data_IF_106634868701
#
_entry.id   IF_106634868701
#
_cell.length_a   1.000
_cell.length_b   1.000
_cell.length_c   1.000
_cell.angle_alpha   90.00
_cell.angle_beta   90.00
_cell.angle_gamma   90.00
#
_symmetry.space_group_name_H-M   'P 1'
#
loop_
_entity.id
_entity.type
_entity.pdbx_description
1 polymer ?
#
# COMPACT_ATOMS: atom_id res chain seq x y z
N UNK A 1 20.09 2.39 19.95
CA UNK A 1 20.00 2.26 21.29
C UNK A 1 21.08 2.35 22.14
N UNK A 2 22.10 1.64 22.12
CA UNK A 2 23.23 1.53 23.61
C UNK A 2 23.79 3.03 23.30
N UNK A 3 23.46 4.14 22.64
CA UNK A 3 23.85 5.42 23.27
C UNK A 3 23.10 5.92 23.69
N UNK A 4 21.70 5.40 23.04
CA UNK A 4 20.60 6.41 24.12
C UNK A 4 19.95 6.03 25.28
N UNK A 5 20.81 4.79 26.14
CA UNK A 5 20.56 4.21 27.08
C UNK A 5 22.00 4.83 28.06
N UNK A 6 22.97 5.02 27.19
CA UNK A 6 23.80 5.49 28.23
C UNK A 6 23.68 7.23 27.91
N UNK A 7 23.07 8.08 27.28
CA UNK A 7 22.20 9.33 27.37
C UNK A 7 21.48 9.54 28.35
N UNK A 8 20.79 8.64 28.44
CA UNK A 8 19.64 9.02 29.69
C UNK A 8 20.31 8.40 30.70
N UNK A 9 21.42 7.47 31.01
CA UNK A 9 21.93 7.10 32.11
C UNK A 9 22.51 8.03 32.69
N UNK A 10 23.61 8.67 31.75
CA UNK A 10 24.17 10.16 31.80
C UNK A 10 23.04 11.48 32.39
N UNK A 11 22.19 11.74 31.76
CA UNK A 11 21.25 12.78 32.19
C UNK A 11 20.20 12.42 33.75
N UNK A 12 20.11 10.99 33.98
CA UNK A 12 19.12 10.60 35.34
C UNK A 12 20.81 11.30 36.32
N UNK A 13 22.23 10.79 36.04
CA UNK A 13 23.47 10.55 36.54
C UNK A 13 23.35 12.47 37.34
N UNK A 14 23.12 12.85 35.84
CA UNK A 14 22.97 14.71 36.23
C UNK A 14 21.50 15.81 36.89
N UNK A 15 21.07 14.40 37.31
CA UNK A 15 19.62 15.05 37.81
C UNK A 15 18.70 15.74 37.13
N UNK A 16 19.01 15.52 36.00
CA UNK A 16 18.29 16.75 34.55
C UNK A 16 16.71 15.70 34.38
N UNK A 17 16.92 14.21 34.19
CA UNK A 17 15.53 13.80 34.16
C UNK A 17 15.12 12.69 35.83
N UNK A 18 13.88 12.91 36.10
CA UNK A 18 13.46 11.76 37.24
C UNK A 18 13.48 10.64 37.03
N UNK A 19 13.95 9.43 37.74
CA UNK A 19 14.20 8.32 37.87
C UNK A 19 12.89 7.28 37.45
N UNK A 20 11.76 8.09 37.16
CA UNK A 20 10.79 7.25 37.04
C UNK A 20 10.28 7.40 34.97
N UNK A 21 10.97 8.57 34.99
CA UNK A 21 11.07 8.96 33.44
C UNK A 21 11.87 8.26 32.92
N UNK A 22 13.62 8.04 33.45
CA UNK A 22 14.16 7.49 32.86
C UNK A 22 13.96 6.04 32.57
N UNK A 23 13.41 5.87 33.43
CA UNK A 23 12.51 4.11 33.24
C UNK A 23 11.31 4.05 32.17
N UNK A 24 11.18 5.02 31.91
CA UNK A 24 9.71 5.09 31.01
C UNK A 24 10.53 5.04 29.39
N UNK A 25 11.45 6.28 29.28
CA UNK A 25 12.42 6.25 27.91
C UNK A 25 13.42 4.78 27.65
N UNK A 26 13.73 4.14 28.93
CA UNK A 26 14.51 2.78 28.54
C UNK A 26 13.37 1.81 27.95
N UNK A 27 12.25 1.53 28.76
CA UNK A 27 11.20 0.80 28.14
C UNK A 27 11.10 1.26 26.95
N UNK A 28 10.63 2.41 26.31
CA UNK A 28 10.38 2.81 25.21
C UNK A 28 11.31 2.60 24.13
N UNK A 29 12.59 3.02 24.04
CA UNK A 29 13.68 2.27 23.66
C UNK A 29 13.71 0.89 23.32
N UNK A 30 13.42 -0.12 24.32
CA UNK A 30 13.35 -1.42 24.28
C UNK A 30 12.49 -1.81 23.83
N UNK A 31 11.09 -1.09 23.70
CA UNK A 31 10.22 -1.66 22.39
C UNK A 31 10.73 -0.97 21.14
N UNK A 32 10.81 -0.20 21.14
CA UNK A 32 11.70 0.33 19.41
C UNK A 32 12.49 -0.70 19.26
N UNK A 33 13.72 -1.08 19.82
CA UNK A 33 14.38 -2.32 19.82
C UNK A 33 13.84 -3.57 19.34
N UNK A 34 12.99 -3.98 19.99
CA UNK A 34 11.82 -5.19 19.81
C UNK A 34 11.20 -5.15 18.44
N UNK A 35 11.02 -3.98 17.83
CA UNK A 35 10.25 -4.23 16.33
C UNK A 35 11.31 -4.16 15.59
N UNK A 36 12.39 -3.29 15.70
CA UNK A 36 13.28 -3.85 14.79
C UNK A 36 13.70 -5.04 14.67
N UNK A 37 14.20 -5.92 15.88
CA UNK A 37 14.22 -7.33 15.83
C UNK A 37 13.08 -8.65 15.07
N UNK A 38 12.01 -7.57 15.18
CA UNK A 38 10.98 -8.32 14.55
C UNK A 38 10.69 -8.12 13.64
N UNK A 39 11.44 -7.61 12.65
CA UNK A 39 11.79 -6.44 11.11
C UNK A 39 12.82 -7.08 10.12
N UNK A 40 13.75 -7.97 11.21
CA UNK A 40 14.79 -8.75 10.91
C UNK A 40 14.85 -9.79 11.10
N UNK A 41 14.00 -10.64 12.02
CA UNK A 41 13.38 -11.87 11.88
C UNK A 41 12.65 -12.18 10.68
N UNK A 42 11.22 -11.05 10.29
CA UNK A 42 10.70 -11.17 9.25
C UNK A 42 11.75 -11.24 7.57
N UNK A 43 12.80 -10.34 7.52
CA UNK A 43 13.54 -10.43 6.63
C UNK A 43 14.69 -11.63 6.07
N UNK A 44 15.31 -12.42 7.53
CA UNK A 44 15.76 -13.16 7.86
C UNK A 44 15.29 -15.15 7.22
N UNK A 45 14.09 -14.81 7.88
CA UNK A 45 13.07 -15.98 7.72
C UNK A 45 12.15 -15.75 6.04
N UNK A 46 13.06 -15.98 4.66
CA UNK A 46 12.16 -15.84 3.75
C UNK A 46 11.66 -16.94 3.39
N UNK A 47 10.50 -16.73 2.95
CA UNK A 47 9.86 -17.93 2.59
C UNK A 47 10.40 -19.62 1.71
N UNK A 48 10.16 -20.46 2.33
CA UNK A 48 10.64 -21.58 2.02
C UNK A 48 10.48 -21.43 0.32
N UNK A 49 12.12 -21.67 -0.35
CA UNK A 49 11.70 -22.16 -1.77
C UNK A 49 11.33 -22.98 -2.23
N UNK A 50 10.83 -24.20 -1.49
CA UNK A 50 10.21 -24.90 -1.74
C UNK A 50 8.79 -24.63 -1.95
N UNK A 51 8.01 -23.61 -1.04
CA UNK A 51 6.53 -23.40 -1.25
C UNK A 51 6.21 -22.57 -2.30
N UNK A 52 6.82 -21.52 -2.78
CA UNK A 52 7.29 -21.12 -3.99
C UNK A 52 6.93 -22.12 -4.96
N UNK A 53 8.06 -22.75 -5.41
CA UNK A 53 7.88 -23.70 -6.78
C UNK A 53 6.64 -24.77 -6.19
N UNK A 54 6.51 -25.20 -5.28
CA UNK A 54 5.50 -25.90 -5.42
C UNK A 54 3.97 -25.27 -5.57
N UNK A 55 3.79 -24.28 -5.19
CA UNK A 55 2.62 -23.43 -5.85
C UNK A 55 2.71 -22.84 -7.39
N UNK A 56 3.61 -22.85 -8.18
CA UNK A 56 4.00 -23.02 -9.35
C UNK A 56 3.59 -23.77 -10.29
N UNK A 57 4.48 -25.33 -9.19
CA UNK A 57 4.44 -26.67 -10.28
C UNK A 57 2.40 -26.79 -9.70
N UNK A 58 1.82 -26.55 -8.93
CA UNK A 58 0.44 -26.96 -9.15
C UNK A 58 0.05 -25.80 -9.99
N UNK A 59 0.18 -24.62 -10.36
CA UNK A 59 -0.54 -23.76 -11.00
C UNK A 59 -0.50 -24.17 -12.42
N UNK A 60 0.91 -24.83 -12.79
CA UNK A 60 1.09 -25.43 -14.12
C UNK A 60 0.51 -26.57 -14.65
N UNK A 61 0.28 -27.57 -13.75
CA UNK A 61 -0.54 -28.78 -14.06
C UNK A 61 -1.95 -28.27 -13.45
N UNK A 62 -2.11 -27.74 -12.57
CA UNK A 62 -4.02 -27.49 -12.89
C UNK A 62 -4.72 -27.05 -13.87
N UNK A 63 -3.91 -25.80 -14.71
CA UNK A 63 -4.35 -25.16 -15.67
C UNK A 63 -4.75 -25.50 -16.75
N UNK A 64 -3.68 -26.90 -17.42
CA UNK A 64 -3.92 -27.73 -18.20
C UNK A 64 -4.90 -28.70 -18.39
N UNK A 65 -4.95 -29.32 -17.28
CA UNK A 65 -5.68 -30.37 -16.73
C UNK A 65 -7.33 -29.76 -16.49
N UNK A 66 -7.66 -28.61 -16.01
CA UNK A 66 -8.94 -28.04 -16.10
C UNK A 66 -9.36 -27.73 -17.55
N UNK A 67 -8.27 -27.18 -18.45
CA UNK A 67 -8.54 -26.40 -19.70
C UNK A 67 -9.04 -28.13 -20.65
N UNK A 68 -8.31 -29.44 -20.25
CA UNK A 68 -8.35 -30.82 -20.69
C UNK A 68 -10.11 -31.52 -20.64
N UNK A 69 -10.19 -31.14 -19.01
CA UNK A 69 -11.49 -31.85 -18.58
C UNK A 69 -12.72 -31.02 -19.19
N UNK A 70 -12.39 -29.42 -19.36
CA UNK A 70 -13.88 -28.36 -20.03
C UNK A 70 -13.64 -28.20 -21.48
N UNK A 71 -12.93 -29.46 -22.48
CA UNK A 71 -12.86 -29.55 -23.50
C UNK A 71 -13.22 -31.02 -23.64
N UNK A 72 -12.99 -31.81 -22.83
CA UNK A 72 -14.13 -33.21 -22.75
C UNK A 72 -15.71 -32.74 -22.65
N UNK A 73 -15.99 -32.20 -22.08
CA UNK A 73 -17.31 -31.81 -20.98
C UNK A 73 -17.79 -30.71 -22.38
N UNK A 74 -17.24 -30.31 -22.89
CA UNK A 74 -17.76 -29.65 -24.47
C UNK A 74 -18.73 -30.88 -25.68
N UNK A 75 -17.75 -31.93 -25.24
CA UNK A 75 -18.69 -32.84 -26.34
C UNK A 75 -17.55 -32.97 -28.09
N UNK A 76 -17.52 -33.69 -28.21
CA UNK A 76 -17.27 -34.21 -29.63
C UNK A 76 -18.14 -34.88 -30.67
N UNK A 77 -18.16 -33.85 -31.73
CA UNK A 77 -19.11 -34.74 -32.58
C UNK A 77 -20.51 -34.04 -33.17
N UNK A 78 -21.16 -34.79 -34.08
CA UNK A 78 -22.42 -33.70 -34.43
C UNK A 78 -23.51 -32.94 -33.12
N UNK A 79 -22.76 -33.40 -32.48
CA UNK A 79 -23.90 -32.67 -31.05
C UNK A 79 -23.19 -31.29 -30.46
N UNK A 80 -21.94 -30.72 -30.89
CA UNK A 80 -21.36 -30.09 -30.47
C UNK A 80 -21.95 -28.72 -30.99
N UNK A 81 -22.76 -27.71 -29.86
CA UNK A 81 -22.81 -26.29 -30.20
C UNK A 81 -21.94 -25.49 -30.01
N UNK A 82 -21.58 -25.01 -31.39
CA UNK A 82 -20.57 -23.57 -31.01
C UNK A 82 -20.51 -22.80 -30.23
N UNK A 83 -22.15 -22.68 -29.30
CA UNK A 83 -22.24 -21.80 -28.60
C UNK A 83 -21.37 -22.37 -26.82
N UNK A 84 -21.71 -23.54 -26.89
CA UNK A 84 -20.84 -24.54 -25.40
C UNK A 84 -19.63 -24.34 -25.18
N UNK A 85 -18.78 -24.70 -26.39
CA UNK A 85 -17.28 -24.26 -26.83
C UNK A 85 -16.93 -22.76 -26.81
N UNK A 86 -17.78 -21.57 -26.72
CA UNK A 86 -17.33 -20.13 -26.77
C UNK A 86 -17.29 -20.30 -25.17
N UNK A 87 -18.48 -20.55 -24.61
CA UNK A 87 -18.37 -20.24 -22.98
C UNK A 87 -17.67 -21.17 -22.16
N UNK A 88 -17.08 -22.44 -22.56
CA UNK A 88 -16.45 -23.14 -22.57
C UNK A 88 -14.86 -22.45 -22.31
N UNK A 89 -14.54 -21.92 -23.20
CA UNK A 89 -13.21 -21.54 -23.43
C UNK A 89 -13.21 -20.32 -22.51
N UNK A 90 -14.45 -19.32 -23.04
CA UNK A 90 -14.41 -17.82 -21.83
C UNK A 90 -14.14 -18.12 -20.24
N UNK A 91 -14.53 -19.43 -19.81
CA UNK A 91 -14.59 -19.80 -18.33
C UNK A 91 -13.31 -20.88 -18.22
N UNK A 92 -12.21 -20.94 -19.05
CA UNK A 92 -11.37 -20.99 -19.01
C UNK A 92 -10.71 -19.89 -19.04
N UNK A 93 -10.74 -19.65 -19.87
CA UNK A 93 -9.98 -17.71 -19.85
C UNK A 93 -10.10 -17.14 -18.21
N UNK A 94 -11.25 -17.11 -18.16
CA UNK A 94 -11.45 -16.40 -16.75
C UNK A 94 -10.87 -17.08 -15.41
N UNK A 95 -10.78 -18.09 -15.45
CA UNK A 95 -9.48 -18.81 -14.73
C UNK A 95 -8.65 -19.12 -14.42
N UNK A 96 -8.18 -18.47 -15.71
CA UNK A 96 -6.72 -18.68 -15.80
C UNK A 96 -6.09 -17.54 -15.44
N UNK A 97 -6.85 -16.36 -15.94
CA UNK A 97 -6.84 -14.81 -15.24
C UNK A 97 -6.51 -14.90 -13.69
N UNK A 98 -7.89 -15.60 -13.34
CA UNK A 98 -7.63 -15.42 -11.62
C UNK A 98 -6.75 -16.29 -11.20
N UNK A 99 -5.96 -17.90 -11.94
CA UNK A 99 -5.30 -18.33 -10.94
C UNK A 99 -3.84 -17.70 -11.11
N UNK A 100 -3.74 -17.11 -12.09
CA UNK A 100 -2.55 -15.83 -12.67
C UNK A 100 -2.14 -15.14 -11.41
N UNK A 101 -3.42 -14.35 -12.01
CA UNK A 101 -3.64 -12.92 -11.23
C UNK A 101 -3.24 -13.11 -9.66
N UNK A 102 -4.34 -14.24 -8.95
CA UNK A 102 -3.91 -14.61 -7.40
C UNK A 102 -2.17 -14.97 -7.31
N UNK A 103 -1.54 -15.38 -7.94
CA UNK A 103 -0.32 -15.96 -7.59
C UNK A 103 0.40 -14.53 -7.66
N UNK A 104 0.85 -13.49 -9.25
CA UNK A 104 1.29 -12.25 -8.83
C UNK A 104 1.20 -11.49 -7.91
N UNK A 105 -0.52 -11.62 -7.26
CA UNK A 105 -0.96 -10.82 -6.18
C UNK A 105 -0.15 -11.28 -5.02
N UNK A 106 -0.27 -12.90 -4.76
CA UNK A 106 0.74 -13.40 -3.70
C UNK A 106 2.32 -12.90 -3.65
N UNK A 107 2.78 -12.75 -4.96
CA UNK A 107 4.22 -12.43 -4.98
C UNK A 107 4.38 -11.33 -4.32
N UNK A 108 3.79 -10.16 -5.18
CA UNK A 108 3.70 -8.45 -4.53
C UNK A 108 3.29 -8.65 -3.50
N UNK A 109 2.37 -9.49 -2.14
CA UNK A 109 2.48 -9.50 -1.08
C UNK A 109 3.53 -10.36 -0.49
N UNK A 110 4.11 -11.10 -1.03
CA UNK A 110 5.20 -11.68 -0.31
C UNK A 110 6.42 -10.95 0.28
N UNK A 111 6.45 -10.05 -0.66
CA UNK A 111 7.70 -8.71 -0.58
C UNK A 111 7.18 -7.08 -0.12
N UNK A 112 6.61 -7.15 0.96
CA UNK A 112 6.11 -5.88 0.84
C UNK A 112 6.85 -4.13 1.26
N UNK A 113 8.34 -4.86 1.19
CA UNK A 113 9.12 -3.89 1.67
C UNK A 113 10.14 -3.81 0.07
N UNK A 114 9.19 -4.35 -0.92
CA UNK A 114 10.04 -4.30 -2.33
C UNK A 114 10.08 -2.85 -3.00
N UNK A 115 10.63 -3.09 -4.16
CA UNK A 115 10.83 -1.81 -5.22
C UNK A 115 9.36 -1.34 -5.99
N UNK A 116 8.64 -2.32 -5.88
CA UNK A 116 7.30 -2.42 -6.18
C UNK A 116 6.39 -0.82 -6.06
N UNK A 117 5.53 -0.49 -7.24
CA UNK A 117 4.63 0.58 -7.02
C UNK A 117 3.78 0.83 -5.99
N UNK A 118 3.05 -0.91 -5.59
CA UNK A 118 2.58 -1.00 -4.65
C UNK A 118 3.40 -1.38 -3.21
N UNK A 119 4.56 -1.23 -3.17
CA UNK A 119 5.21 -1.07 -1.47
C UNK A 119 5.05 -0.45 -0.85
N UNK A 120 4.81 -0.40 0.69
CA UNK A 120 5.18 0.11 1.38
C UNK A 120 6.53 1.63 0.86
N UNK A 121 6.27 2.81 1.31
CA UNK A 121 7.51 3.26 1.17
C UNK A 121 8.15 3.50 2.25
N UNK A 122 8.88 2.67 2.70
CA UNK A 122 9.98 3.05 3.88
C UNK A 122 10.15 3.83 3.97
N UNK A 123 11.10 4.49 2.97
CA UNK A 123 11.65 5.76 2.94
C UNK A 123 11.27 7.04 3.49
N UNK A 124 9.97 7.33 2.77
CA UNK A 124 8.96 8.52 2.62
C UNK A 124 8.32 8.24 4.27
N UNK A 125 8.10 7.22 5.11
CA UNK A 125 7.86 7.14 6.65
C UNK A 125 9.53 7.55 7.46
N UNK A 126 10.65 6.93 6.79
CA UNK A 126 11.84 7.42 8.23
C UNK A 126 11.97 8.60 7.72
N UNK A 127 11.82 9.41 6.70
CA UNK A 127 11.67 11.47 6.22
C UNK A 127 11.02 11.56 7.30
N UNK A 128 9.13 11.24 7.56
CA UNK A 128 8.60 12.13 7.79
C UNK A 128 8.51 11.91 9.19
N UNK A 129 8.90 10.90 10.03
CA UNK A 129 9.43 10.52 10.49
C UNK A 129 10.36 11.42 11.53
N UNK A 130 11.32 11.40 11.19
CA UNK A 130 12.60 12.09 11.12
C UNK A 130 12.30 13.85 11.07
N UNK A 131 11.76 13.97 10.21
CA UNK A 131 11.14 15.52 10.50
C UNK A 131 10.11 15.57 11.22
N UNK A 132 9.00 14.89 12.14
CA UNK A 132 8.52 15.24 12.86
C UNK A 132 9.08 15.19 14.18
N UNK A 133 10.11 13.97 14.69
CA UNK A 133 11.12 14.16 16.06
C UNK A 133 11.69 15.68 15.73
N UNK A 134 12.16 16.17 14.74
CA UNK A 134 12.98 17.59 14.66
C UNK A 134 12.52 18.12 15.53
N UNK A 135 10.96 18.48 14.33
CA UNK A 135 9.72 19.28 14.42
C UNK A 135 9.57 19.46 16.30
N UNK A 136 8.92 18.57 16.69
CA UNK A 136 8.78 18.45 18.55
C UNK A 136 9.87 18.87 18.67
N UNK A 137 11.09 17.84 18.72
CA UNK A 137 12.17 18.95 19.65
C UNK A 137 12.65 19.91 19.30
N UNK A 138 12.12 20.80 18.44
CA UNK A 138 12.84 22.29 18.32
C UNK A 138 11.59 22.53 18.62
N UNK A 139 10.49 22.54 18.93
CA UNK A 139 9.54 23.10 19.30
C UNK A 139 9.16 23.44 21.24
N UNK A 140 9.47 22.17 21.33
CA UNK A 140 9.95 21.90 23.08
C UNK A 140 10.92 23.51 23.56
N UNK A 141 12.24 23.33 22.62
CA UNK A 141 13.18 24.61 23.10
C UNK A 141 12.31 25.60 22.90
N UNK A 142 11.44 26.10 22.12
CA UNK A 142 11.06 27.41 22.32
C UNK A 142 9.65 27.81 23.20
N UNK A 143 9.76 26.94 23.72
CA UNK A 143 8.42 27.18 25.12
C UNK A 143 9.39 28.09 26.26
N UNK A 144 10.48 28.48 26.17
CA UNK A 144 11.34 29.70 26.75
C UNK A 144 11.08 30.96 25.48
N UNK A 145 10.65 30.73 24.36
CA UNK A 145 10.43 32.27 23.49
C UNK A 145 9.27 32.96 23.59
N UNK A 146 9.10 34.13 23.26
CA UNK A 146 8.33 35.42 23.54
C UNK A 146 7.48 34.88 22.80
N UNK A 147 5.89 35.06 23.35
CA UNK A 147 4.86 34.74 22.24
C UNK A 147 4.43 35.57 21.55
N UNK A 148 4.85 36.97 20.89
CA UNK A 148 5.30 37.35 19.54
C UNK A 148 5.62 36.73 18.85
N UNK A 149 7.09 35.43 19.00
CA UNK A 149 8.09 34.85 18.11
C UNK A 149 6.49 33.99 17.27
N UNK A 150 5.65 33.05 18.22
CA UNK A 150 4.95 32.07 18.06
C UNK A 150 4.38 32.21 17.21
N UNK A 151 3.48 33.61 17.18
CA UNK A 151 2.28 34.24 16.40
C UNK A 151 2.50 34.06 15.21
N UNK A 152 4.28 34.36 14.85
CA UNK A 152 4.95 34.92 13.42
C UNK A 152 5.54 33.28 12.76
N UNK A 153 5.72 32.36 13.73
CA UNK A 153 5.83 30.93 13.16
C UNK A 153 4.63 29.84 13.26
N UNK A 154 3.67 30.25 13.65
CA UNK A 154 2.13 29.70 13.15
C UNK A 154 1.68 30.29 11.91
N UNK A 155 1.71 31.67 11.72
CA UNK A 155 1.73 32.40 10.02
C UNK A 155 2.26 31.75 8.87
N UNK A 156 4.11 31.61 9.31
CA UNK A 156 4.72 31.02 8.17
C UNK A 156 4.39 29.50 8.17
N UNK A 157 3.93 28.46 9.25
CA UNK A 157 3.51 27.41 9.03
C UNK A 157 1.68 27.43 7.75
N UNK A 158 1.21 28.38 8.42
CA UNK A 158 0.02 28.09 8.13
C UNK A 158 -0.08 28.75 6.70
N UNK A 159 1.18 29.66 5.92
CA UNK A 159 1.58 30.22 4.60
C UNK A 159 1.70 29.02 4.11
N UNK A 160 2.75 28.42 3.99
CA UNK A 160 3.96 27.49 3.85
C UNK A 160 2.86 26.21 3.54
N UNK A 161 1.32 26.30 4.45
CA UNK A 161 0.79 25.01 3.73
C UNK A 161 -0.58 25.67 2.70
N UNK A 162 -1.10 26.67 2.59
CA UNK A 162 -1.41 27.35 1.53
C UNK A 162 -0.56 27.43 0.26
N UNK A 163 0.47 27.63 0.30
CA UNK A 163 1.49 27.72 -0.57
C UNK A 163 1.55 26.41 -1.54
N UNK A 164 1.30 25.19 -0.67
CA UNK A 164 1.73 23.64 -1.15
C UNK A 164 0.05 23.60 -1.78
N UNK A 165 -0.63 23.47 -1.04
CA UNK A 165 -2.39 23.85 -1.63
C UNK A 165 -2.34 24.22 -3.27
N UNK A 166 -1.91 25.09 -3.39
CA UNK A 166 -1.77 26.07 -4.43
C UNK A 166 -1.28 25.42 -5.42
N UNK A 167 -0.18 24.95 -5.63
CA UNK A 167 0.80 24.33 -6.09
C UNK A 167 0.08 23.08 -6.70
N UNK A 168 -0.53 22.09 -5.63
CA UNK A 168 -1.37 20.84 -5.96
C UNK A 168 -2.54 21.51 -6.96
N UNK A 169 -2.97 22.26 -6.84
CA UNK A 169 -4.13 22.98 -7.67
C UNK A 169 -3.37 23.34 -8.84
N UNK A 170 -2.49 23.41 -8.78
CA UNK A 170 -1.91 24.09 -10.44
C UNK A 170 -1.91 22.99 -11.05
N UNK A 171 -1.40 21.77 -10.79
CA UNK A 171 -0.84 20.36 -11.52
C UNK A 171 -1.94 19.89 -11.77
N UNK A 172 -3.24 19.54 -10.82
CA UNK A 172 -4.30 19.21 -11.08
C UNK A 172 -5.23 20.13 -12.20
N UNK A 173 -5.11 21.28 -12.20
CA UNK A 173 -5.89 22.52 -13.21
C UNK A 173 -5.07 21.76 -14.72
N UNK A 174 -3.66 21.12 -15.16
CA UNK A 174 -2.80 20.69 -16.59
C UNK A 174 -3.74 19.87 -16.57
N UNK A 175 -3.42 18.93 -15.45
CA UNK A 175 -3.98 17.67 -15.65
C UNK A 175 -5.16 17.12 -16.50
N UNK A 176 -6.55 18.36 -16.51
CA UNK A 176 -7.74 18.36 -16.41
C UNK A 176 -7.44 19.00 -18.20
N UNK A 177 -6.56 19.53 -18.44
CA UNK A 177 -6.81 19.89 -20.18
C UNK A 177 -6.38 18.71 -21.05
N UNK A 178 -5.42 18.25 -20.83
CA UNK A 178 -4.89 16.79 -21.40
C UNK A 178 -6.27 16.27 -21.84
N UNK A 179 -7.55 15.94 -20.88
CA UNK A 179 -8.27 14.82 -20.70
C UNK A 179 -9.40 15.14 -21.33
N UNK A 180 -9.86 16.38 -22.41
CA UNK A 180 -10.83 17.18 -23.00
C UNK A 180 -10.64 17.05 -24.91
N UNK A 181 -10.13 16.38 -25.22
CA UNK A 181 -9.98 16.21 -26.78
C UNK A 181 -10.03 14.98 -27.11
N UNK A 182 -11.25 14.65 -27.34
CA UNK A 182 -11.53 13.22 -28.02
C UNK A 182 -12.82 12.60 -27.53
N UNK A 183 -14.19 13.36 -27.33
CA UNK A 183 -15.51 12.99 -27.13
C UNK A 183 -15.72 12.70 -28.73
N UNK A 184 -15.64 10.96 -29.39
CA UNK A 184 -16.15 10.53 -30.14
C UNK A 184 -17.97 10.52 -30.34
N UNK A 185 -18.58 10.96 -30.84
CA UNK A 185 -19.82 11.15 -30.69
C UNK A 185 -20.24 9.64 -31.41
N UNK A 186 -21.12 9.00 -30.08
CA UNK A 186 -21.50 7.35 -30.04
C UNK A 186 -23.48 8.00 -30.00
N UNK A 187 -23.95 7.69 -31.24
CA UNK A 187 -25.63 7.82 -31.41
C UNK A 187 -26.19 7.46 -30.67
N UNK A 188 -27.43 7.78 -30.04
CA UNK A 188 -28.50 7.46 -29.42
C UNK A 188 -29.30 6.01 -29.78
N UNK A 189 -29.46 5.25 -29.08
CA UNK A 189 -30.42 4.19 -29.19
C UNK A 189 -31.50 4.27 -27.89
N UNK A 190 -32.57 4.63 -28.18
CA UNK A 190 -33.28 4.98 -26.84
C UNK A 190 -34.45 3.52 -27.12
N UNK A 191 -34.18 2.71 -25.81
CA UNK A 191 -35.15 1.50 -25.51
C UNK A 191 -36.06 1.66 -24.22
N UNK A 192 -37.55 1.89 -24.88
CA UNK A 192 -38.42 2.19 -23.95
C UNK A 192 -38.49 1.17 -23.13
N UNK A 193 -38.90 1.15 -21.76
CA UNK A 193 -39.30 0.62 -20.70
C UNK A 193 -40.83 0.80 -20.63
N UNK A 194 -41.96 0.44 -20.98
CA UNK A 194 -43.04 0.22 -20.33
C UNK A 194 -43.62 -0.48 -19.10
N UNK A 195 -44.22 -0.19 -18.01
CA UNK A 195 -44.71 -0.69 -17.35
C UNK A 195 -45.78 -1.65 -17.46
N UNK A 196 -45.93 -2.89 -17.34
CA UNK A 196 -47.29 -3.75 -17.18
C UNK A 196 -46.95 -4.73 -15.75
N UNK A 197 -47.93 -3.95 -14.87
CA UNK A 197 -49.31 -4.27 -14.81
C UNK A 197 -49.93 -6.12 -14.60
N UNK A 198 -49.60 -6.78 -13.29
CA UNK A 198 -50.47 -7.56 -12.41
C UNK A 198 -50.24 -8.99 -13.33
N UNK A 199 -50.56 -9.96 -12.18
CA UNK A 199 -51.75 -10.80 -11.39
C UNK A 199 -50.52 -11.71 -10.08
#
# INVERSE_FOLDING_TARGET
>A
VTWCMLEISTAERQKLIDPLCANQFRETILNVQTNFEELFDDADQPLSFAYYHFAFFLSAVYLPLFAMSSALDAGIGDAAYWVTDVVSGFIVCLQAIFVVGLRVLAESLSAPYGANVDSLSVLHYITHTWEMSNRIIGAIERDIVDPKTEETMCLGACLQHKMRQEEIQEVNKEFIVEDGGTHHESTESSFNRSPHVTK
#
